data_IF_697809976956
#
_entry.id   IF_697809976956
#
_cell.length_a   1.000
_cell.length_b   1.000
_cell.length_c   1.000
_cell.angle_alpha   90.00
_cell.angle_beta   90.00
_cell.angle_gamma   90.00
#
_symmetry.space_group_name_H-M   'P 1'
#
loop_
_entity.id
_entity.type
_entity.pdbx_description
1 polymer ?
#
# COMPACT_ATOMS: atom_id res chain seq x y z
N UNK A 1 -14.58 -8.97 -8.64
CA UNK A 1 -14.21 -8.15 -7.08
C UNK A 1 -12.54 -7.77 -6.97
N UNK A 2 -12.48 -6.93 -6.86
CA UNK A 2 -10.52 -5.71 -6.60
C UNK A 2 -10.01 -7.59 -6.14
N UNK A 3 -10.47 -7.99 -5.15
CA UNK A 3 -9.51 -9.30 -4.67
C UNK A 3 -9.26 -10.09 -5.54
N UNK A 4 -10.55 -11.02 -6.35
CA UNK A 4 -9.76 -11.63 -7.39
C UNK A 4 -8.95 -11.12 -8.68
N UNK A 5 -9.20 -10.12 -9.10
CA UNK A 5 -7.99 -9.13 -9.90
C UNK A 5 -6.21 -9.11 -9.89
N UNK A 6 -6.41 -9.29 -8.06
CA UNK A 6 -5.11 -9.11 -7.33
C UNK A 6 -4.56 -10.51 -7.08
N UNK A 7 -5.14 -11.31 -7.17
CA UNK A 7 -4.82 -12.46 -6.90
C UNK A 7 -3.87 -13.18 -7.51
N UNK A 8 -3.57 -12.72 -9.03
CA UNK A 8 -2.95 -13.29 -9.71
C UNK A 8 -1.47 -12.59 -9.62
N UNK A 9 -1.73 -11.18 -9.25
CA UNK A 9 -0.29 -10.52 -8.89
C UNK A 9 0.56 -11.03 -7.32
N UNK A 10 -0.51 -11.60 -6.56
CA UNK A 10 0.15 -12.09 -5.19
C UNK A 10 0.47 -13.33 -5.60
N UNK A 11 0.25 -14.25 -6.58
CA UNK A 11 0.45 -15.30 -6.37
C UNK A 11 2.19 -15.49 -7.15
N UNK A 12 3.16 -16.70 -6.36
CA UNK A 12 4.58 -16.92 -6.30
C UNK A 12 5.31 -15.49 -5.37
N UNK A 13 4.21 -14.45 -4.84
CA UNK A 13 4.89 -13.29 -4.10
C UNK A 13 5.68 -13.77 -2.48
N UNK A 14 7.02 -13.79 -2.05
CA UNK A 14 7.47 -13.99 -0.99
C UNK A 14 6.67 -12.97 0.13
N UNK A 15 7.40 -12.12 0.11
CA UNK A 15 6.13 -11.17 0.54
C UNK A 15 5.86 -9.63 0.14
N UNK A 16 4.69 -9.77 0.72
CA UNK A 16 3.52 -8.88 0.28
C UNK A 16 3.36 -7.39 1.04
N UNK A 17 3.55 -6.13 1.03
CA UNK A 17 3.04 -5.35 1.48
C UNK A 17 1.41 -4.79 1.50
N UNK A 18 0.98 -4.32 2.30
CA UNK A 18 -0.25 -4.29 1.84
C UNK A 18 -1.12 -3.10 3.12
N UNK A 19 -2.47 -2.63 2.70
CA UNK A 19 -3.01 -1.98 4.28
C UNK A 19 -4.04 -2.19 4.25
N UNK A 20 -4.34 -2.06 5.75
CA UNK A 20 -6.19 -2.23 6.28
C UNK A 20 -7.07 -1.14 5.46
N UNK A 21 -7.83 -1.14 5.13
CA UNK A 21 -8.68 -0.53 3.87
C UNK A 21 -9.61 0.21 5.16
N UNK A 22 -9.88 1.96 5.40
CA UNK A 22 -10.33 2.03 5.89
C UNK A 22 -11.30 2.92 5.24
N UNK A 23 -12.96 3.31 6.04
CA UNK A 23 -14.06 3.55 4.92
C UNK A 23 -14.51 3.54 4.19
N UNK A 24 -13.81 3.92 3.41
CA UNK A 24 -14.14 4.05 1.79
C UNK A 24 -13.28 3.84 0.68
N UNK A 25 -11.83 3.75 1.22
CA UNK A 25 -11.02 2.96 0.73
C UNK A 25 -10.91 1.34 0.20
N UNK A 26 -10.83 1.15 -1.52
CA UNK A 26 -11.00 -0.14 -1.87
C UNK A 26 -10.17 -1.16 -1.05
N UNK A 27 -10.66 -2.12 -1.33
CA UNK A 27 -10.24 -3.29 0.16
C UNK A 27 -11.33 -3.60 0.65
N UNK A 28 -10.39 -4.69 1.02
CA UNK A 28 -11.50 -5.94 2.35
C UNK A 28 -10.48 -6.21 3.46
N UNK A 29 -11.04 -7.15 4.67
CA UNK A 29 -10.13 -7.63 5.58
C UNK A 29 -10.11 -9.34 4.58
N UNK A 30 -11.21 -9.60 3.78
CA UNK A 30 -11.11 -11.04 2.78
C UNK A 30 -10.03 -10.46 2.03
N UNK A 31 -9.24 -9.42 1.36
CA UNK A 31 -8.50 -9.53 0.25
C UNK A 31 -7.05 -9.53 1.07
N UNK A 32 -6.68 -9.29 2.00
CA UNK A 32 -5.54 -9.38 3.45
C UNK A 32 -5.94 -10.82 3.64
N UNK A 33 -6.63 -11.86 3.69
CA UNK A 33 -6.54 -13.10 3.82
C UNK A 33 -6.04 -13.86 2.39
N UNK A 34 -6.23 -13.09 1.27
CA UNK A 34 -6.46 -13.94 0.31
C UNK A 34 -4.93 -13.65 -0.20
N UNK A 35 -4.32 -12.46 -0.05
CA UNK A 35 -2.56 -12.01 0.08
C UNK A 35 -2.18 -13.49 0.73
N UNK A 36 -2.51 -13.71 1.96
CA UNK A 36 -1.56 -14.40 2.70
C UNK A 36 -1.39 -15.74 2.35
N UNK A 37 -2.75 -16.26 1.79
CA UNK A 37 -2.94 -17.59 0.65
C UNK A 37 -1.56 -18.28 0.13
N UNK A 38 -1.84 -16.83 -0.41
CA UNK A 38 -1.34 -16.59 -1.60
C UNK A 38 0.38 -16.34 -1.90
N UNK A 39 0.93 -15.74 -0.94
CA UNK A 39 2.31 -15.35 -0.32
C UNK A 39 3.10 -16.01 0.90
N UNK A 40 4.20 -15.92 0.98
CA UNK A 40 4.48 -16.25 2.58
C UNK A 40 4.30 -15.31 3.85
N UNK A 41 3.80 -14.00 3.46
CA UNK A 41 3.72 -13.42 4.74
C UNK A 41 3.21 -12.09 3.82
N UNK A 42 2.01 -11.28 4.50
CA UNK A 42 1.72 -9.88 3.99
C UNK A 42 2.17 -9.09 5.44
N UNK A 43 2.89 -7.91 5.17
CA UNK A 43 3.25 -7.01 6.20
C UNK A 43 2.36 -5.92 6.06
N UNK A 44 1.73 -5.27 7.22
CA UNK A 44 0.95 -4.04 7.67
C UNK A 44 1.01 -3.04 7.79
N UNK A 45 1.27 -1.79 7.68
CA UNK A 45 1.61 -0.73 8.29
C UNK A 45 1.67 -0.28 9.35
N UNK A 46 2.53 0.26 9.76
CA UNK A 46 2.57 1.23 11.66
C UNK A 46 2.80 2.53 11.46
N UNK A 47 1.92 3.49 11.48
CA UNK A 47 2.31 4.46 11.02
C UNK A 47 2.59 5.35 12.40
N UNK A 48 3.44 6.12 12.48
CA UNK A 48 3.97 6.93 14.06
C UNK A 48 4.32 8.53 13.30
N UNK A 49 4.42 9.22 14.12
CA UNK A 49 4.79 10.88 13.75
C UNK A 49 6.18 11.12 15.06
N UNK A 50 6.37 11.82 14.43
CA UNK A 50 7.64 12.48 15.51
C UNK A 50 6.95 13.39 16.56
N UNK A 51 7.57 13.41 18.01
CA UNK A 51 6.74 13.68 19.27
C UNK A 51 5.78 13.59 19.56
N UNK A 52 5.35 13.95 20.61
CA UNK A 52 4.31 13.15 21.89
C UNK A 52 2.71 13.21 20.90
N UNK A 53 2.00 12.67 21.13
CA UNK A 53 0.57 12.20 20.39
C UNK A 53 0.20 12.19 19.37
N UNK A 54 1.22 11.56 18.29
CA UNK A 54 1.10 11.60 16.89
C UNK A 54 0.84 12.77 16.44
N UNK A 55 1.49 14.05 16.51
CA UNK A 55 1.10 15.19 16.11
C UNK A 55 2.56 16.01 15.75
N UNK A 56 3.24 15.26 15.41
CA UNK A 56 4.69 15.69 14.85
C UNK A 56 4.30 15.00 12.98
N UNK A 57 5.60 15.15 12.61
CA UNK A 57 5.86 15.13 11.24
C UNK A 57 5.46 13.57 11.12
N UNK A 58 5.50 13.22 9.78
CA UNK A 58 5.43 11.37 9.87
C UNK A 58 6.96 10.93 9.95
N UNK A 59 6.84 9.73 10.36
CA UNK A 59 7.81 9.00 10.12
C UNK A 59 7.72 8.07 9.13
N UNK A 60 8.77 7.68 8.56
CA UNK A 60 8.46 6.23 7.14
C UNK A 60 7.53 5.27 8.05
N UNK A 61 7.22 4.53 7.40
CA UNK A 61 6.41 3.27 8.11
C UNK A 61 7.01 2.42 8.31
N UNK A 62 6.71 1.69 9.24
CA UNK A 62 7.01 0.32 9.83
C UNK A 62 5.83 -0.53 9.82
N UNK A 63 6.68 -1.79 9.66
CA UNK A 63 5.61 -2.90 9.71
C UNK A 63 5.55 -4.24 10.77
N UNK A 64 4.15 -4.87 10.61
CA UNK A 64 3.97 -5.94 11.21
C UNK A 64 3.65 -6.59 10.40
N UNK A 65 3.33 -8.33 10.65
CA UNK A 65 2.59 -9.71 9.73
C UNK A 65 1.68 -9.68 10.33
N UNK A 66 0.67 -9.84 9.34
CA UNK A 66 -0.80 -9.93 9.53
C UNK A 66 -0.84 -11.29 9.87
N UNK A 67 -1.71 -11.24 10.81
CA UNK A 67 -2.57 -12.41 11.59
C UNK A 67 -4.07 -12.48 11.45
N UNK A 68 -4.85 -13.54 10.81
CA UNK A 68 -6.17 -13.30 10.72
C UNK A 68 -6.89 -13.04 12.22
N UNK A 69 -7.52 -12.28 12.42
CA UNK A 69 -8.51 -11.90 13.78
C UNK A 69 -7.77 -11.52 14.95
N UNK A 70 -6.13 -11.22 14.78
CA UNK A 70 -5.69 -10.31 15.59
C UNK A 70 -5.01 -9.04 15.53
N UNK A 71 -5.67 -8.21 14.57
CA UNK A 71 -5.81 -7.08 14.57
C UNK A 71 -5.97 -6.20 15.64
N UNK A 72 -5.65 -5.35 16.00
CA UNK A 72 -5.43 -4.14 17.29
C UNK A 72 -5.79 -2.40 16.79
N UNK A 73 -6.24 -2.32 17.79
CA UNK A 73 -6.51 -0.58 17.74
C UNK A 73 -5.03 0.19 17.94
N UNK A 74 -4.80 1.48 16.47
CA UNK A 74 -3.96 2.00 16.19
C UNK A 74 -4.40 3.15 16.24
N UNK A 75 -3.19 4.32 16.50
CA UNK A 75 -3.68 6.04 16.22
C UNK A 75 -4.88 6.11 15.01
N UNK A 76 -5.34 6.76 14.73
CA UNK A 76 -6.41 7.43 13.77
C UNK A 76 -7.32 6.85 13.58
N UNK A 77 -7.76 6.27 14.42
CA UNK A 77 -8.84 5.03 14.33
C UNK A 77 -7.94 3.78 13.44
N UNK A 78 -7.11 4.07 13.02
CA UNK A 78 -6.64 2.90 12.01
C UNK A 78 -6.40 1.28 13.20
N UNK A 79 -6.43 0.24 12.20
CA UNK A 79 -6.44 -1.18 12.74
C UNK A 79 -4.63 -1.24 12.29
N UNK A 80 -3.90 -2.11 13.27
CA UNK A 80 -3.00 -2.26 12.96
C UNK A 80 -2.34 -3.79 13.27
N UNK A 81 -1.38 -4.33 12.85
CA UNK A 81 -1.17 -5.84 13.44
C UNK A 81 -0.18 -6.03 14.39
N UNK A 82 -0.83 -7.00 15.79
CA UNK A 82 0.05 -6.84 16.66
C UNK A 82 1.29 -6.96 17.04
N UNK A 83 2.20 -6.75 16.43
CA UNK A 83 3.58 -6.82 16.29
C UNK A 83 4.15 -8.53 16.42
N UNK A 84 5.67 -8.35 16.58
CA UNK A 84 6.50 -7.34 16.75
C UNK A 84 6.80 -6.64 15.15
N UNK A 85 6.99 -5.26 15.68
CA UNK A 85 7.13 -4.08 14.55
C UNK A 85 8.55 -4.40 14.51
N UNK A 86 8.54 -4.54 13.42
CA UNK A 86 9.63 -4.79 11.92
C UNK A 86 10.10 -3.16 11.42
N UNK A 87 11.34 -2.87 11.18
CA UNK A 87 11.75 -1.73 10.81
C UNK A 87 11.15 -1.20 9.42
N UNK A 88 11.20 -0.05 9.12
CA UNK A 88 11.03 0.36 7.86
C UNK A 88 11.65 0.00 6.82
N UNK A 89 13.28 -0.82 6.84
CA UNK A 89 13.76 -1.33 5.83
C UNK A 89 13.06 -2.79 5.27
N UNK A 90 11.85 -3.49 6.30
CA UNK A 90 11.37 -4.41 5.99
C UNK A 90 10.51 -4.38 4.55
N UNK A 91 10.24 -2.87 4.25
CA UNK A 91 9.61 -3.04 2.81
C UNK A 91 10.15 -3.48 1.68
N UNK A 92 11.55 -3.08 1.52
CA UNK A 92 13.08 -3.50 0.85
C UNK A 92 12.55 -5.10 0.34
N UNK A 93 12.04 -6.02 1.36
CA UNK A 93 11.99 -7.41 1.39
C UNK A 93 10.70 -7.87 0.07
N UNK A 94 9.81 -6.39 -0.10
CA UNK A 94 8.64 -6.89 -0.12
C UNK A 94 8.85 -6.75 -1.98
N UNK A 95 8.38 -8.31 -2.57
CA UNK A 95 7.97 -8.12 -4.57
C UNK A 95 6.88 -7.49 -4.56
N UNK A 96 5.92 -7.09 -3.80
CA UNK A 96 4.37 -6.15 -4.15
C UNK A 96 3.80 -5.38 -3.03
N UNK A 97 3.82 -4.56 -3.41
CA UNK A 97 3.14 -3.79 -2.79
C UNK A 97 1.91 -2.50 -2.91
N UNK A 98 0.94 -3.05 -2.29
CA UNK A 98 -0.09 -2.52 -2.89
C UNK A 98 -0.76 -1.33 -1.70
N UNK A 99 -1.00 0.22 -1.99
CA UNK A 99 -0.69 1.50 -2.13
C UNK A 99 -1.75 1.67 -2.22
N UNK A 100 -2.05 2.29 -0.40
CA UNK A 100 -3.67 3.36 -0.62
C UNK A 100 -3.64 4.06 -1.82
N UNK A 101 -4.79 5.01 -2.32
CA UNK A 101 -4.81 6.11 -2.62
C UNK A 101 -6.36 6.97 -3.34
N UNK A 102 -6.40 8.08 -3.12
CA UNK A 102 -7.18 8.51 -3.64
C UNK A 102 -7.42 8.72 -5.11
N UNK A 103 -6.45 8.57 -5.61
CA UNK A 103 -6.40 8.44 -7.36
C UNK A 103 -5.20 8.21 -7.75
N UNK A 104 -5.19 7.70 -8.68
CA UNK A 104 -4.12 7.84 -9.57
C UNK A 104 -3.87 7.97 -11.20
N UNK A 105 -2.90 8.51 -11.93
CA UNK A 105 -3.46 8.77 -13.12
C UNK A 105 -2.19 7.70 -13.99
N UNK A 106 -2.63 8.28 -15.00
CA UNK A 106 -2.07 7.24 -16.49
C UNK A 106 0.01 7.17 -16.39
N UNK A 107 0.65 8.22 -15.92
CA UNK A 107 1.54 7.97 -15.68
C UNK A 107 2.34 7.60 -14.32
N UNK A 108 1.60 7.24 -13.52
CA UNK A 108 1.42 6.65 -12.07
C UNK A 108 1.33 7.59 -10.96
N UNK A 109 0.94 8.65 -11.06
CA UNK A 109 1.50 9.55 -9.76
C UNK A 109 0.18 9.32 -8.85
N UNK A 110 0.00 9.16 -7.69
CA UNK A 110 -0.32 9.16 -6.69
C UNK A 110 -1.12 9.86 -6.14
N UNK A 111 -2.32 10.07 -6.14
CA UNK A 111 -3.06 11.13 -5.14
C UNK A 111 -2.95 10.69 -3.90
N UNK A 112 -2.27 11.06 -2.29
CA UNK A 112 -2.29 10.48 -1.19
C UNK A 112 -3.44 11.40 -0.06
N UNK A 113 -3.80 10.99 0.82
CA UNK A 113 -4.25 11.85 1.74
C UNK A 113 -3.23 12.59 2.62
N UNK A 114 -2.41 13.01 2.02
CA UNK A 114 -1.49 14.48 2.22
C UNK A 114 -0.85 14.30 3.43
N UNK A 115 -0.66 13.21 3.77
CA UNK A 115 0.49 12.96 5.36
C UNK A 115 2.24 12.33 5.12
N UNK A 116 2.11 12.03 3.71
CA UNK A 116 3.30 11.88 3.15
C UNK A 116 3.71 10.63 3.61
N UNK A 117 3.30 9.92 4.69
CA UNK A 117 3.80 8.72 4.91
C UNK A 117 4.35 7.44 3.47
N UNK A 118 3.63 7.31 2.62
CA UNK A 118 4.37 6.31 1.14
C UNK A 118 5.12 6.86 0.65
N UNK A 119 5.07 8.41 0.32
CA UNK A 119 6.47 8.74 -0.53
C UNK A 119 7.28 8.73 0.54
N UNK A 120 7.88 8.86 1.54
CA UNK A 120 8.43 8.47 2.41
C UNK A 120 9.10 6.91 2.33
N UNK A 121 8.08 6.36 2.58
CA UNK A 121 8.53 4.61 2.96
C UNK A 121 8.75 4.27 1.46
N UNK A 122 8.31 4.25 0.70
CA UNK A 122 8.71 3.74 -0.94
C UNK A 122 9.77 3.93 -1.36
N UNK A 123 10.66 5.08 -0.69
CA UNK A 123 12.26 5.50 -1.20
C UNK A 123 12.78 3.91 -1.11
N UNK A 124 12.63 2.91 -0.12
CA UNK A 124 13.49 2.04 0.35
C UNK A 124 13.55 0.86 -0.25
N UNK A 125 11.92 0.84 -1.21
CA UNK A 125 11.98 -0.29 -1.78
C UNK A 125 12.92 -0.88 -2.98
N UNK A 126 12.41 -2.23 -3.00
CA UNK A 126 13.78 -2.83 -4.17
C UNK A 126 12.99 -2.62 -5.54
N UNK A 127 14.19 -1.97 -6.56
CA UNK A 127 13.42 -1.40 -8.15
C UNK A 127 12.64 -2.64 -8.36
N UNK A 128 12.74 -3.44 -8.61
CA UNK A 128 11.65 -4.87 -9.07
C UNK A 128 10.72 -4.50 -8.43
N UNK A 129 10.16 -4.16 -7.48
CA UNK A 129 8.94 -4.13 -6.65
C UNK A 129 7.56 -3.74 -7.55
N UNK A 130 6.96 -4.42 -7.49
CA UNK A 130 5.58 -3.83 -7.98
C UNK A 130 5.13 -3.16 -6.90
N UNK A 131 4.20 -1.89 -7.57
CA UNK A 131 3.99 -1.06 -6.62
C UNK A 131 2.34 -0.85 -7.34
N UNK A 132 1.28 -0.96 -6.60
CA UNK A 132 0.14 -1.20 -7.34
C UNK A 132 -0.86 -0.10 -6.19
N UNK A 133 -1.44 0.99 -6.92
CA UNK A 133 -2.63 1.65 -6.33
C UNK A 133 -3.96 1.28 -7.06
N UNK A 134 -4.93 0.81 -5.65
CA UNK A 134 -6.30 0.08 -5.90
C UNK A 134 -6.77 1.57 -5.96
N UNK A 135 -7.76 1.64 -6.70
CA UNK A 135 -8.42 2.69 -6.96
C UNK A 135 -9.88 2.21 -7.43
N UNK A 136 -11.12 2.81 -7.22
CA UNK A 136 -12.59 2.90 -8.24
C UNK A 136 -12.19 3.19 -9.41
N UNK A 137 -12.96 3.04 -10.71
CA UNK A 137 -12.59 3.17 -11.93
C UNK A 137 -12.64 4.41 -12.53
N UNK A 138 -13.62 5.76 -11.76
CA UNK A 138 -13.29 7.05 -11.29
C UNK A 138 -12.21 7.62 -11.17
N UNK A 139 -11.75 6.85 -10.10
CA UNK A 139 -10.42 7.69 -9.62
C UNK A 139 -9.01 7.40 -10.68
N UNK A 140 -9.29 6.67 -11.50
CA UNK A 140 -8.02 6.51 -12.30
C UNK A 140 -8.50 7.84 -13.52
N UNK A 141 -7.67 8.42 -13.37
CA UNK A 141 -7.57 10.18 -13.90
C UNK A 141 -6.19 9.70 -15.26
N UNK A 142 -7.06 10.84 -15.87
CA UNK A 142 -5.54 11.63 -17.12
C UNK A 142 -4.38 11.95 -16.51
N UNK A 143 -4.46 12.90 -15.61
CA UNK A 143 -3.27 13.55 -15.28
C UNK A 143 -3.58 14.07 -13.83
N UNK A 144 -2.61 13.79 -12.87
CA UNK A 144 -2.37 14.45 -11.73
C UNK A 144 -0.81 15.57 -11.71
N UNK A 145 -1.02 16.68 -10.78
CA UNK A 145 -0.08 17.08 -10.33
C UNK A 145 0.85 16.07 -9.26
N UNK A 146 2.17 16.21 -9.70
CA UNK A 146 3.23 15.51 -9.62
C UNK A 146 4.36 16.49 -9.15
N UNK A 147 4.44 16.03 -7.76
CA UNK A 147 6.36 16.64 -7.25
C UNK A 147 7.23 15.97 -7.60
N UNK A 148 8.48 16.34 -7.28
CA UNK A 148 9.75 15.67 -7.38
C UNK A 148 10.05 14.16 -7.09
N UNK A 149 9.48 14.62 -5.67
CA UNK A 149 9.78 13.33 -4.74
C UNK A 149 8.71 12.21 -4.90
N UNK A 150 7.69 12.37 -5.74
CA UNK A 150 6.44 11.85 -5.26
C UNK A 150 7.40 10.08 -5.80
N UNK A 151 7.15 9.16 -5.58
CA UNK A 151 7.64 7.53 -6.30
C UNK A 151 6.39 7.32 -7.02
N UNK A 152 6.18 6.96 -8.30
CA UNK A 152 5.13 6.55 -9.16
C UNK A 152 4.79 5.09 -9.01
N UNK A 153 3.50 5.12 -9.38
CA UNK A 153 3.00 3.63 -9.14
C UNK A 153 3.55 3.12 -10.52
N UNK A 154 3.65 1.25 -10.43
CA UNK A 154 3.96 0.50 -11.67
C UNK A 154 2.75 -0.21 -12.50
N UNK A 155 1.64 -0.01 -11.45
CA UNK A 155 0.61 -0.85 -11.82
C UNK A 155 -1.02 0.19 -10.83
N UNK A 156 -2.02 0.62 -11.74
CA UNK A 156 -3.13 0.54 -11.16
C UNK A 156 -4.31 -0.69 -11.21
N UNK A 157 -5.09 -0.62 -10.31
CA UNK A 157 -6.20 -1.78 -10.25
C UNK A 157 -7.31 -1.45 -9.68
N UNK A 158 -8.35 -1.58 -10.80
CA UNK A 158 -9.82 -0.79 -10.89
C UNK A 158 -10.41 -2.46 -10.40
N UNK A 159 -11.98 -2.17 -10.05
CA UNK A 159 -12.89 -3.11 -10.56
C UNK A 159 -13.20 -3.43 -11.60
N UNK A 160 -13.22 -2.80 -12.60
CA UNK A 160 -14.10 -2.81 -14.37
C UNK A 160 -12.90 -3.33 -14.54
N UNK A 161 -11.53 -2.91 -14.72
CA UNK A 161 -10.29 -2.43 -15.39
C UNK A 161 -9.11 -3.75 -15.18
N UNK A 162 -9.21 -3.72 -14.18
CA UNK A 162 -8.54 -5.04 -13.74
C UNK A 162 -7.24 -4.29 -13.55
N UNK A 163 -6.28 -4.84 -13.46
CA UNK A 163 -4.47 -4.69 -13.17
C UNK A 163 -4.36 -3.93 -14.22
N UNK A 164 -3.84 -2.81 -14.13
CA UNK A 164 -3.16 -2.03 -15.65
C UNK A 164 -2.12 -1.92 -15.48
N UNK A 165 -0.85 -2.19 -16.40
CA UNK A 165 0.42 -1.80 -16.54
C UNK A 165 0.53 -0.12 -16.81
N UNK A 166 1.49 0.57 -15.85
CA UNK A 166 1.82 2.02 -16.45
C UNK A 166 3.01 2.04 -16.89
N UNK A 167 3.16 3.71 -17.39
CA UNK A 167 4.73 3.51 -17.90
C UNK A 167 5.47 3.61 -17.07
N UNK A 168 6.98 2.53 -17.16
CA UNK A 168 8.27 3.03 -15.82
C UNK A 168 8.58 4.89 -16.51
N UNK A 169 8.92 5.11 -15.72
CA UNK A 169 10.03 6.85 -15.64
C UNK A 169 11.16 5.97 -16.01
N UNK A 170 11.92 6.25 -16.96
CA UNK A 170 13.13 6.19 -17.23
C UNK A 170 14.28 7.71 -16.29
#
# INVERSE_FOLDING_TARGET
MLSERLEPAATSASTVCAYVPVGTEPGSIEMLDMLLRRSARVLLPVARTTGPGNKGLPLPLRWGEYRPGALVPGPWGLLEPPGPVLPESALAEATLVIVPALAVDRRGVRLGRGRGFYDRSLKVRNPQTRLIAMVRDDEFLDELPAEPHDVPMTHALTPKRGLIALPSRE
#
